data_IF_000972063651
#
_entry.id   IF_000972063651
#
_cell.length_a   1.000
_cell.length_b   1.000
_cell.length_c   1.000
_cell.angle_alpha   90.00
_cell.angle_beta   90.00
_cell.angle_gamma   90.00
#
_symmetry.space_group_name_H-M   'P 1'
#
loop_
_entity.id
_entity.type
_entity.pdbx_description
1 polymer ?
#
# COMPACT_ATOMS: atom_id res chain seq x y z
N UNK A 1 9.16 3.87 -0.86
CA UNK A 1 8.94 2.17 -0.90
C UNK A 1 9.92 1.63 -1.56
N UNK A 2 10.78 0.17 -1.28
CA UNK A 2 12.35 -0.03 -1.44
C UNK A 2 11.79 -1.68 -2.50
N UNK A 3 12.93 -1.51 -3.63
CA UNK A 3 13.05 -2.62 -4.75
C UNK A 3 12.88 -3.59 -3.75
N UNK A 4 13.39 -4.31 -2.64
CA UNK A 4 12.33 -5.28 -2.49
C UNK A 4 10.77 -5.66 -1.83
N UNK A 5 10.50 -4.59 -1.33
CA UNK A 5 8.82 -4.44 -1.15
C UNK A 5 8.03 -4.66 -2.44
N UNK A 6 8.59 -4.03 -3.18
CA UNK A 6 8.14 -4.61 -4.54
C UNK A 6 8.11 -5.97 -5.02
N UNK A 7 8.92 -6.72 -5.05
CA UNK A 7 9.63 -7.65 -5.31
C UNK A 7 8.84 -8.48 -4.14
N UNK A 8 8.61 -8.49 -3.12
CA UNK A 8 7.79 -8.98 -2.31
C UNK A 8 6.05 -9.31 -2.76
N UNK A 9 5.84 -7.98 -3.54
CA UNK A 9 4.19 -7.67 -3.93
C UNK A 9 4.34 -8.94 -5.43
N UNK A 10 5.32 -8.51 -6.27
CA UNK A 10 5.17 -9.59 -7.05
C UNK A 10 5.05 -11.13 -7.11
N UNK A 11 6.17 -11.44 -5.89
CA UNK A 11 5.93 -12.80 -5.20
C UNK A 11 4.07 -13.10 -4.56
N UNK A 12 3.54 -11.87 -3.94
CA UNK A 12 2.16 -12.27 -3.17
C UNK A 12 1.54 -12.37 -4.27
N UNK A 13 1.25 -11.62 -5.34
CA UNK A 13 0.12 -11.44 -6.30
C UNK A 13 0.73 -12.65 -7.62
N UNK A 14 1.12 -13.63 -7.41
CA UNK A 14 1.95 -14.37 -8.87
C UNK A 14 2.11 -13.87 -9.77
N UNK A 15 2.99 -12.95 -9.85
CA UNK A 15 4.31 -12.29 -10.68
C UNK A 15 3.33 -11.23 -11.75
N UNK A 16 2.19 -10.61 -10.82
CA UNK A 16 1.11 -9.62 -11.05
C UNK A 16 1.41 -8.34 -10.56
N UNK A 17 1.37 -7.00 -10.73
CA UNK A 17 2.12 -5.95 -10.34
C UNK A 17 0.67 -5.37 -9.60
N UNK A 18 -0.64 -5.98 -9.51
CA UNK A 18 -1.58 -5.68 -9.38
C UNK A 18 -3.01 -6.88 -9.23
N UNK A 19 -4.36 -6.38 -8.75
CA UNK A 19 -5.35 -7.51 -8.63
C UNK A 19 -6.41 -7.20 -9.39
N UNK A 20 -6.43 -5.43 -9.55
CA UNK A 20 -6.99 -5.11 -10.37
C UNK A 20 -7.09 -5.52 -12.11
N UNK A 21 -8.36 -5.51 -12.29
CA UNK A 21 -8.64 -5.64 -14.22
C UNK A 21 -7.34 -5.52 -14.96
N UNK A 22 -6.85 -4.11 -15.01
CA UNK A 22 -5.80 -3.21 -15.81
C UNK A 22 -4.21 -4.15 -15.66
N UNK A 23 -4.16 -4.76 -14.79
CA UNK A 23 -2.96 -5.71 -14.50
C UNK A 23 -3.10 -7.25 -15.45
N UNK A 24 -4.16 -7.29 -16.11
CA UNK A 24 -4.57 -8.38 -16.62
C UNK A 24 -3.56 -8.24 -17.96
N UNK A 25 -2.83 -9.56 -18.18
CA UNK A 25 -1.43 -9.52 -19.63
C UNK A 25 -2.20 -8.92 -20.78
N UNK A 26 -3.25 -8.80 -21.26
CA UNK A 26 -4.02 -8.82 -22.43
C UNK A 26 -4.81 -7.26 -21.96
N UNK A 27 -5.05 -6.75 -20.84
CA UNK A 27 -5.77 -5.70 -20.98
C UNK A 27 -5.33 -4.51 -21.69
N UNK A 28 -6.39 -3.60 -22.29
CA UNK A 28 -5.68 -2.27 -22.82
C UNK A 28 -5.87 -1.68 -21.98
N UNK A 29 -5.27 -0.87 -21.45
CA UNK A 29 -4.94 0.44 -20.53
C UNK A 29 -4.37 2.07 -21.30
N UNK A 30 -5.15 2.80 -20.94
CA UNK A 30 -4.95 4.21 -22.04
C UNK A 30 -3.86 4.91 -21.12
N UNK A 31 -4.72 5.31 -20.01
CA UNK A 31 -4.03 6.13 -19.02
C UNK A 31 -3.66 5.99 -17.13
N UNK A 32 -2.75 6.05 -16.72
CA UNK A 32 -2.35 5.54 -15.53
C UNK A 32 -2.10 6.59 -14.69
N UNK A 33 -2.28 6.54 -13.45
CA UNK A 33 -1.79 6.87 -12.30
C UNK A 33 -1.63 6.08 -11.36
N UNK A 34 -0.24 5.99 -10.86
CA UNK A 34 0.74 5.97 -9.23
C UNK A 34 0.15 6.88 -8.63
N UNK A 35 0.10 6.61 -7.26
CA UNK A 35 -0.28 7.72 -6.37
C UNK A 35 0.81 7.01 -5.10
N UNK A 36 1.90 7.99 -5.15
CA UNK A 36 2.68 7.53 -4.04
C UNK A 36 3.56 6.52 -4.73
N UNK A 37 4.04 6.93 -5.65
CA UNK A 37 4.74 5.94 -6.34
C UNK A 37 6.28 5.20 -6.07
N UNK A 38 7.13 6.24 -4.82
CA UNK A 38 8.43 5.89 -4.38
C UNK A 38 9.60 6.36 -5.19
N UNK A 39 10.21 5.11 -5.21
CA UNK A 39 10.90 4.71 -6.36
C UNK A 39 10.43 4.72 -7.54
N UNK A 40 9.37 4.54 -7.95
CA UNK A 40 8.84 4.65 -9.30
C UNK A 40 8.67 3.09 -9.89
N UNK A 41 9.35 2.51 -9.54
CA UNK A 41 9.50 0.73 -9.46
C UNK A 41 8.23 -0.01 -10.35
N UNK A 42 7.12 0.26 -9.94
CA UNK A 42 5.85 -0.21 -10.41
C UNK A 42 5.28 0.31 -11.81
N UNK A 43 5.56 1.64 -11.75
CA UNK A 43 5.49 2.38 -13.06
C UNK A 43 6.17 2.45 -14.24
N UNK A 44 7.51 1.89 -14.08
CA UNK A 44 8.48 1.11 -15.14
C UNK A 44 8.44 -0.15 -15.33
N UNK A 45 7.64 -1.51 -14.69
CA UNK A 45 7.07 -1.72 -14.90
C UNK A 45 6.12 -2.41 -15.48
N UNK A 46 5.30 -1.50 -14.87
CA UNK A 46 3.88 -1.22 -15.36
C UNK A 46 4.17 -1.13 -16.89
N UNK A 47 4.67 0.05 -17.27
CA UNK A 47 4.97 0.61 -18.35
C UNK A 47 5.55 -0.56 -19.42
N UNK A 48 6.87 -1.27 -18.71
CA UNK A 48 7.45 -2.57 -19.83
C UNK A 48 6.19 -2.87 -20.00
N UNK A 49 5.30 -3.55 -19.11
CA UNK A 49 3.93 -4.45 -19.66
C UNK A 49 3.03 -4.01 -20.69
N UNK A 50 2.61 -2.78 -20.72
CA UNK A 50 1.90 -2.27 -21.32
C UNK A 50 2.47 -1.01 -21.66
N UNK A 51 3.17 -1.02 -22.98
CA UNK A 51 3.67 0.15 -23.56
C UNK A 51 3.15 0.64 -24.72
N UNK A 52 1.70 0.77 -24.50
CA UNK A 52 1.03 1.43 -25.39
C UNK A 52 -0.08 2.57 -24.40
N UNK A 53 -0.06 2.22 -23.09
CA UNK A 53 -0.28 3.21 -21.85
C UNK A 53 0.99 4.14 -21.55
N UNK A 54 -0.01 5.69 -21.48
CA UNK A 54 0.91 6.80 -20.83
C UNK A 54 0.64 6.40 -18.87
N UNK A 55 1.88 5.98 -18.61
CA UNK A 55 1.97 5.95 -17.29
C UNK A 55 2.72 7.57 -16.46
N UNK A 56 1.70 7.84 -15.29
CA UNK A 56 2.32 8.88 -14.43
C UNK A 56 2.39 8.43 -12.85
N UNK A 57 3.51 8.68 -12.72
CA UNK A 57 3.74 8.25 -10.99
C UNK A 57 4.09 9.03 -10.38
N UNK A 58 3.41 9.63 -9.23
CA UNK A 58 3.52 11.20 -8.36
C UNK A 58 3.74 10.60 -7.30
N UNK A 59 4.91 11.69 -6.37
CA UNK A 59 4.84 11.60 -5.05
C UNK A 59 5.91 12.74 -4.43
N UNK A 60 5.58 13.05 -3.05
CA UNK A 60 6.14 14.19 -2.62
C UNK A 60 7.49 14.23 -2.74
N UNK A 61 8.45 12.73 -3.12
CA UNK A 61 10.11 13.08 -2.84
C UNK A 61 10.35 12.90 -4.23
N UNK A 62 11.23 13.55 -4.71
CA UNK A 62 11.99 12.97 -6.41
C UNK A 62 12.89 12.09 -6.61
N UNK A 63 12.52 10.57 -5.72
CA UNK A 63 13.54 9.30 -5.61
C UNK A 63 13.18 8.33 -7.20
N UNK A 64 12.69 9.60 -8.02
CA UNK A 64 12.44 8.57 -9.21
C UNK A 64 13.37 8.16 -10.04
N UNK A 65 13.63 6.87 -10.69
CA UNK A 65 14.89 6.24 -11.58
C UNK A 65 15.15 7.76 -12.77
N UNK A 66 16.88 7.47 -13.00
CA UNK A 66 17.10 8.25 -14.40
C UNK A 66 16.74 7.81 -15.60
N UNK A 67 16.50 6.58 -15.80
CA UNK A 67 16.19 6.14 -16.74
C UNK A 67 14.95 5.14 -16.71
N UNK A 68 13.49 5.75 -17.80
CA UNK A 68 12.63 5.38 -17.86
C UNK A 68 12.16 4.62 -18.83
N UNK A 69 10.98 3.81 -19.21
CA UNK A 69 10.49 3.82 -20.28
C UNK A 69 9.87 5.15 -20.77
N UNK A 70 9.45 5.05 -22.09
CA UNK A 70 9.19 6.48 -22.86
C UNK A 70 8.12 6.94 -22.67
N UNK A 71 7.13 5.76 -21.98
CA UNK A 71 5.48 6.22 -22.02
C UNK A 71 5.04 6.42 -20.18
N UNK A 72 6.34 6.42 -19.64
CA UNK A 72 6.23 6.94 -17.83
C UNK A 72 7.32 7.75 -17.94
N UNK A 73 6.19 8.35 -16.97
CA UNK A 73 6.50 10.19 -16.61
C UNK A 73 6.51 9.86 -15.20
N UNK A 74 7.22 10.90 -14.28
CA UNK A 74 7.09 11.32 -12.74
C UNK A 74 6.91 12.81 -12.59
N UNK A 75 6.02 13.25 -11.76
CA UNK A 75 6.41 14.38 -10.98
C UNK A 75 6.08 14.72 -9.55
N UNK A 76 6.59 15.65 -9.25
CA UNK A 76 6.75 15.88 -7.95
C UNK A 76 5.37 16.58 -7.37
N UNK A 77 4.19 16.22 -6.70
CA UNK A 77 3.33 16.73 -6.74
C UNK A 77 2.71 16.26 -4.81
N UNK A 78 2.27 16.88 -4.22
CA UNK A 78 1.10 16.78 -3.36
C UNK A 78 -0.63 16.63 -3.43
N UNK A 79 -0.53 15.05 -3.11
CA UNK A 79 -1.51 14.62 -3.70
C UNK A 79 -3.23 15.11 -2.93
N UNK A 80 -2.68 15.68 -1.71
CA UNK A 80 -3.31 16.45 -0.70
C UNK A 80 -4.25 17.31 -1.42
N UNK A 81 -3.40 18.51 -2.28
CA UNK A 81 -3.83 19.69 -3.09
C UNK A 81 -4.82 18.84 -3.90
N UNK A 82 -5.70 19.79 -4.54
CA UNK A 82 -6.66 19.49 -5.47
C UNK A 82 -5.69 19.59 -6.86
N UNK A 83 -6.77 18.17 -7.17
CA UNK A 83 -5.88 17.51 -8.79
C UNK A 83 -6.49 18.23 -9.96
N UNK A 84 -5.61 18.90 -10.62
CA UNK A 84 -5.48 19.50 -11.80
C UNK A 84 -5.25 18.77 -13.15
N UNK A 85 -5.21 17.71 -13.54
CA UNK A 85 -5.02 16.84 -14.45
C UNK A 85 -6.40 17.40 -15.91
N UNK A 86 -5.58 17.71 -16.91
CA UNK A 86 -6.74 17.78 -17.76
C UNK A 86 -7.34 16.61 -18.49
N UNK A 87 -6.44 15.65 -18.08
CA UNK A 87 -7.64 14.55 -18.91
C UNK A 87 -7.37 13.43 -17.75
N UNK A 88 -8.81 12.57 -17.65
CA UNK A 88 -8.94 11.47 -17.08
C UNK A 88 -7.95 10.03 -17.12
N UNK A 89 -7.88 9.15 -16.04
CA UNK A 89 -6.98 7.90 -16.36
C UNK A 89 -8.30 6.71 -16.51
N UNK A 90 -7.80 5.71 -16.50
CA UNK A 90 -8.43 4.31 -16.98
C UNK A 90 -8.24 3.45 -15.76
N UNK A 91 -7.09 3.54 -15.16
CA UNK A 91 -6.60 2.94 -13.98
C UNK A 91 -5.99 4.29 -13.09
N UNK A 92 -6.23 3.77 -11.78
CA UNK A 92 -5.30 4.73 -10.50
C UNK A 92 -5.52 3.69 -9.61
N UNK A 93 -4.09 3.09 -9.18
CA UNK A 93 -2.96 2.60 -8.39
C UNK A 93 -2.52 3.24 -7.09
N UNK A 94 -2.74 3.03 -6.35
CA UNK A 94 -2.00 3.32 -4.80
C UNK A 94 -1.18 1.86 -3.93
N UNK A 95 -0.33 1.97 -3.08
CA UNK A 95 -0.18 1.24 -2.47
C UNK A 95 0.54 1.80 -1.10
N UNK A 96 0.60 1.19 0.10
CA UNK A 96 1.21 1.81 1.37
C UNK A 96 1.29 3.15 1.53
N UNK A 97 -0.30 3.65 1.49
CA UNK A 97 -0.68 5.01 1.76
C UNK A 97 -1.43 5.07 3.13
N UNK A 98 -1.54 3.94 3.70
CA UNK A 98 -2.30 3.99 5.05
C UNK A 98 -1.47 4.88 6.63
N UNK A 99 -1.86 5.71 6.38
CA UNK A 99 -0.96 6.70 7.38
C UNK A 99 -0.32 8.40 6.93
N UNK A 100 -0.66 8.28 5.62
CA UNK A 100 -0.32 9.11 4.50
C UNK A 100 -1.52 10.37 4.00
N UNK A 101 -2.39 9.46 4.25
CA UNK A 101 -3.96 10.21 3.33
C UNK A 101 -4.73 11.28 4.65
N UNK A 102 -4.59 12.23 5.06
CA UNK A 102 -5.50 12.81 5.61
C UNK A 102 -6.81 12.71 6.07
N UNK A 103 -7.29 12.32 4.83
CA UNK A 103 -8.60 12.14 4.70
C UNK A 103 -9.56 11.09 3.46
N UNK A 104 -9.56 9.70 3.76
CA UNK A 104 -9.43 8.77 2.84
C UNK A 104 -11.16 8.78 2.05
N UNK A 105 -11.53 9.66 2.49
CA UNK A 105 -12.87 9.58 1.71
C UNK A 105 -13.05 11.04 0.46
N UNK A 106 -12.54 11.98 0.72
CA UNK A 106 -11.98 12.91 -0.06
C UNK A 106 -10.92 12.58 -1.35
N UNK A 107 -9.98 11.50 -0.80
CA UNK A 107 -8.79 10.87 -1.27
C UNK A 107 -9.77 9.79 -2.31
N UNK A 108 -10.94 8.56 -1.71
CA UNK A 108 -11.75 7.98 -2.66
C UNK A 108 -12.51 8.77 -3.63
N UNK A 109 -12.99 10.51 -3.17
CA UNK A 109 -13.38 11.02 -4.73
C UNK A 109 -12.96 11.12 -5.21
N UNK A 110 -11.47 11.56 -4.66
CA UNK A 110 -10.69 12.49 -6.03
C UNK A 110 -10.18 11.68 -7.32
N UNK A 111 -10.20 10.61 -6.24
CA UNK A 111 -9.63 8.68 -7.10
C UNK A 111 -10.92 8.93 -8.47
N UNK A 112 -12.08 9.01 -7.80
CA UNK A 112 -13.55 8.46 -8.46
C UNK A 112 -13.83 9.77 -9.58
N UNK A 113 -13.11 11.05 -9.67
CA UNK A 113 -13.30 12.38 -10.06
C UNK A 113 -12.68 12.27 -11.13
N UNK A 114 -11.32 11.47 -11.49
CA UNK A 114 -10.07 11.66 -12.18
C UNK A 114 -9.88 10.53 -12.89
N UNK A 115 -11.26 9.17 -12.56
CA UNK A 115 -11.50 7.93 -13.33
C UNK A 115 -12.39 8.37 -14.79
N UNK A 116 -11.76 7.73 -15.78
CA UNK A 116 -12.74 7.43 -16.82
C UNK A 116 -14.10 6.65 -16.42
N UNK A 117 -15.32 6.75 -17.19
CA UNK A 117 -16.01 5.93 -16.88
C UNK A 117 -15.64 4.41 -17.50
N UNK A 118 -16.01 3.29 -16.14
CA UNK A 118 -15.29 1.96 -16.68
C UNK A 118 -13.95 1.98 -15.72
N UNK A 119 -13.21 3.07 -15.82
CA UNK A 119 -12.22 2.92 -15.30
C UNK A 119 -11.83 2.49 -13.55
N UNK A 120 -11.12 1.77 -13.47
CA UNK A 120 -10.60 1.04 -12.25
C UNK A 120 -9.87 1.98 -11.31
N UNK A 121 -9.85 1.63 -9.48
CA UNK A 121 -9.16 2.21 -8.55
C UNK A 121 -8.27 0.64 -8.32
N UNK A 122 -7.38 0.78 -7.66
CA UNK A 122 -7.10 -0.03 -7.10
C UNK A 122 -5.81 0.64 -5.35
N UNK A 123 -6.58 -0.18 -4.50
CA UNK A 123 -5.93 0.28 -3.04
C UNK A 123 -4.82 -1.25 -2.19
N UNK A 124 -3.94 -1.04 -2.44
CA UNK A 124 -3.22 -1.87 -1.52
C UNK A 124 -2.87 -1.88 -0.36
N UNK A 125 -2.91 -2.28 0.68
CA UNK A 125 -2.93 -1.59 2.12
C UNK A 125 -2.65 -3.20 3.08
N UNK A 126 -2.09 -2.34 4.27
CA UNK A 126 -1.59 -2.99 5.67
C UNK A 126 -1.94 -2.53 6.74
N UNK A 127 -2.51 -3.03 7.77
CA UNK A 127 -3.17 -2.58 8.70
C UNK A 127 -1.78 -2.22 9.66
N UNK A 128 -1.12 -2.01 10.40
CA UNK A 128 0.23 -1.57 11.37
C UNK A 128 0.33 -2.36 12.21
N UNK A 129 -0.91 -3.00 12.63
CA UNK A 129 -0.67 -4.19 14.01
C UNK A 129 -0.53 -5.39 12.86
N UNK A 130 0.54 -6.36 13.23
CA UNK A 130 0.28 -7.57 12.98
C UNK A 130 -0.87 -8.84 13.64
N UNK A 131 -0.68 -9.37 12.95
CA UNK A 131 -2.06 -10.40 13.59
C UNK A 131 -1.25 -12.02 13.57
N UNK A 132 -1.93 -12.50 14.90
CA UNK A 132 -2.22 -14.10 14.73
C UNK A 132 -2.60 -14.81 14.71
N UNK A 133 -3.77 -16.27 13.98
CA UNK A 133 -4.71 -16.57 13.80
C UNK A 133 -4.76 -17.73 15.00
N UNK A 134 -3.56 -17.88 15.83
CA UNK A 134 -3.33 -19.28 16.93
C UNK A 134 -2.98 -18.70 18.32
N UNK A 135 -2.83 -17.53 18.58
CA UNK A 135 -2.50 -16.67 19.57
C UNK A 135 -1.20 -16.88 20.34
N UNK A 136 -0.30 -17.24 19.36
CA UNK A 136 1.35 -17.40 19.72
C UNK A 136 1.69 -16.04 19.92
N UNK A 137 1.29 -14.95 19.18
CA UNK A 137 1.90 -13.50 19.40
C UNK A 137 1.39 -12.61 20.69
N UNK A 138 1.63 -12.45 21.66
CA UNK A 138 1.45 -12.09 22.92
C UNK A 138 1.48 -10.83 22.91
N UNK A 139 0.36 -10.82 23.74
CA UNK A 139 -0.43 -9.43 24.18
C UNK A 139 0.28 -8.48 24.40
N UNK A 140 1.17 -8.69 24.86
CA UNK A 140 2.31 -8.07 25.38
C UNK A 140 3.39 -7.49 24.45
N UNK A 141 3.28 -8.09 23.64
CA UNK A 141 4.72 -7.82 22.57
C UNK A 141 5.35 -6.73 21.94
N UNK A 142 6.39 -6.44 21.97
CA UNK A 142 6.89 -5.06 21.68
C UNK A 142 6.49 -4.35 20.46
N UNK A 143 6.35 -5.00 19.14
CA UNK A 143 6.19 -5.00 17.95
C UNK A 143 4.81 -4.50 17.99
N UNK A 144 3.96 -4.94 18.85
CA UNK A 144 2.35 -4.34 19.13
C UNK A 144 2.25 -3.06 19.80
N UNK A 145 3.11 -2.66 20.87
CA UNK A 145 3.18 -1.91 21.53
C UNK A 145 3.80 -0.53 20.72
N UNK A 146 5.20 -0.82 19.98
CA UNK A 146 5.46 0.32 18.76
C UNK A 146 4.46 0.63 17.44
N UNK A 147 3.74 -0.64 17.07
CA UNK A 147 2.71 -0.10 16.27
C UNK A 147 1.67 0.54 16.84
N UNK A 148 1.08 0.55 17.96
CA UNK A 148 0.22 1.50 18.87
C UNK A 148 0.28 2.70 19.28
N UNK A 149 1.78 3.36 19.45
CA UNK A 149 2.54 4.53 19.54
C UNK A 149 2.60 5.03 17.79
N UNK A 150 2.91 4.29 16.73
CA UNK A 150 3.27 4.68 15.42
C UNK A 150 1.27 5.17 15.21
N UNK A 151 0.50 4.57 15.64
CA UNK A 151 -0.54 4.73 14.81
C UNK A 151 -1.38 5.56 16.03
N UNK A 152 -0.44 6.10 17.26
CA UNK A 152 -1.06 7.32 17.92
C UNK A 152 -0.73 8.32 16.97
N UNK A 153 0.71 8.52 16.77
CA UNK A 153 1.29 9.58 16.27
C UNK A 153 1.16 10.01 14.45
N UNK A 154 0.44 8.96 14.20
CA UNK A 154 -0.21 9.43 13.04
C UNK A 154 -1.35 10.01 13.11
N UNK A 155 -2.57 9.27 14.09
CA UNK A 155 -3.68 10.45 14.27
C UNK A 155 -3.48 11.93 14.77
N UNK A 156 -2.03 11.98 15.80
CA UNK A 156 -1.91 13.54 16.37
C UNK A 156 -1.67 14.10 15.32
N UNK A 157 -1.02 13.38 14.01
CA UNK A 157 -0.05 14.31 13.07
C UNK A 157 -1.11 14.70 11.88
N UNK A 158 -2.75 13.76 11.89
CA UNK A 158 -3.71 14.50 10.86
C UNK A 158 -3.33 13.47 10.15
N UNK A 159 -2.93 12.14 9.70
CA UNK A 159 -2.64 11.15 8.93
C UNK A 159 -3.64 10.20 9.46
N UNK A 160 -4.82 9.75 9.92
CA UNK A 160 -4.82 8.60 10.66
C UNK A 160 -5.11 7.57 9.43
N UNK A 161 -4.77 6.01 10.23
CA UNK A 161 -4.74 4.74 9.53
C UNK A 161 -6.33 4.29 9.67
N UNK A 162 -6.96 4.40 8.29
CA UNK A 162 -8.15 3.73 8.29
C UNK A 162 -7.89 2.05 8.80
N UNK A 163 -8.63 1.64 8.85
CA UNK A 163 -9.05 0.17 9.54
C UNK A 163 -9.19 -0.30 8.19
N UNK A 164 -8.21 -1.58 7.51
CA UNK A 164 -8.52 -1.64 6.12
C UNK A 164 -9.90 -2.70 5.61
N UNK A 165 -10.72 -3.18 6.57
CA UNK A 165 -11.79 -3.25 6.28
C UNK A 165 -13.07 -2.46 6.32
N UNK A 166 -12.55 -1.05 5.92
CA UNK A 166 -13.55 -0.04 6.08
C UNK A 166 -13.66 0.68 4.60
N UNK A 167 -12.46 -0.03 3.78
CA UNK A 167 -11.86 0.23 2.61
C UNK A 167 -13.04 -0.04 1.42
N UNK A 168 -14.02 -1.10 1.69
CA UNK A 168 -14.44 -1.77 0.89
C UNK A 168 -15.45 -0.27 0.51
N UNK A 169 -16.32 -0.41 2.00
CA UNK A 169 -17.32 0.78 2.14
C UNK A 169 -16.89 2.25 1.78
N UNK A 170 -15.66 2.74 2.23
CA UNK A 170 -14.98 3.64 1.75
C UNK A 170 -15.30 3.89 -0.13
N UNK A 171 -14.97 3.06 -1.07
CA UNK A 171 -15.01 3.21 -2.16
C UNK A 171 -16.63 2.61 -2.73
N UNK A 172 -17.48 2.05 -1.81
CA UNK A 172 -18.63 2.03 -2.61
C UNK A 172 -19.74 3.44 -2.12
N UNK A 173 -19.21 4.49 -1.06
CA UNK A 173 -19.95 5.36 -0.53
C UNK A 173 -19.36 6.48 -1.73
N UNK A 174 -17.86 6.22 -2.20
CA UNK A 174 -17.15 7.18 -3.37
C UNK A 174 -18.20 7.07 -4.67
N UNK A 175 -18.82 5.73 -5.13
CA UNK A 175 -19.49 5.96 -6.00
C UNK A 175 -19.08 4.68 -7.02
N UNK A 176 -18.00 3.70 -6.35
CA UNK A 176 -17.58 2.35 -6.80
C UNK A 176 -18.52 1.54 -7.39
N UNK A 177 -18.87 0.94 -7.95
CA UNK A 177 -19.09 -1.08 -8.00
C UNK A 177 -18.11 -2.00 -8.60
N UNK A 178 -18.55 -3.27 -8.76
CA UNK A 178 -17.76 -4.45 -8.96
C UNK A 178 -16.42 -3.85 -7.84
N UNK A 179 -16.86 -3.99 -6.64
CA UNK A 179 -15.74 -3.98 -5.37
C UNK A 179 -15.54 -5.46 -5.17
N UNK A 180 -14.37 -5.79 -5.15
CA UNK A 180 -13.64 -6.97 -4.66
C UNK A 180 -12.14 -6.29 -3.32
N UNK A 181 -12.30 -7.55 -2.80
CA UNK A 181 -11.45 -7.42 -1.61
C UNK A 181 -11.01 -8.58 -1.67
N UNK A 182 -9.35 -9.10 -1.94
CA UNK A 182 -8.43 -10.07 -1.64
C UNK A 182 -7.07 -9.97 -0.25
N UNK A 183 -7.27 -10.82 0.22
CA UNK A 183 -6.28 -10.88 1.11
C UNK A 183 -5.43 -11.91 1.37
N UNK A 184 -3.95 -11.31 1.75
CA UNK A 184 -2.71 -12.60 1.65
C UNK A 184 -2.79 -11.96 3.14
N UNK A 185 -1.46 -12.81 3.43
CA UNK A 185 -0.72 -13.17 4.51
C UNK A 185 0.62 -12.24 4.14
N UNK A 186 1.26 -11.80 5.01
CA UNK A 186 3.48 -11.19 4.92
C UNK A 186 3.57 -12.42 6.32
N UNK A 187 4.30 -13.90 6.50
CA UNK A 187 4.45 -13.75 8.23
C UNK A 187 5.72 -12.77 8.37
N UNK A 188 5.80 -12.76 9.65
CA UNK A 188 7.03 -12.09 9.90
C UNK A 188 8.55 -12.76 10.15
N UNK A 189 8.24 -14.23 9.56
CA UNK A 189 9.73 -14.46 9.23
C UNK A 189 9.09 -16.48 8.56
N UNK A 190 10.23 -17.08 8.58
CA UNK A 190 9.84 -18.60 7.54
C UNK A 190 9.16 -19.34 8.60
N UNK A 191 8.56 -18.99 9.31
CA UNK A 191 7.41 -19.86 10.79
C UNK A 191 6.56 -21.02 9.61
N UNK A 192 6.08 -20.59 8.35
CA UNK A 192 4.77 -21.10 8.01
C UNK A 192 5.66 -22.32 7.20
N UNK A 193 4.50 -23.36 7.83
CA UNK A 193 4.64 -25.18 6.46
C UNK A 193 4.91 -24.96 5.01
N UNK A 194 4.01 -24.12 4.56
CA UNK A 194 4.31 -23.89 2.78
C UNK A 194 5.28 -23.42 2.65
N UNK A 195 5.27 -23.88 1.62
CA UNK A 195 6.67 -23.31 0.82
C UNK A 195 6.47 -21.73 0.01
N UNK A 196 5.60 -21.50 -0.29
CA UNK A 196 5.39 -20.37 -0.84
C UNK A 196 4.93 -19.31 0.39
N UNK A 197 4.06 -19.68 1.46
CA UNK A 197 4.64 -18.89 2.52
C UNK A 197 5.29 -18.69 3.35
N UNK A 198 6.92 -19.22 3.18
CA UNK A 198 7.56 -19.32 3.47
C UNK A 198 8.76 -18.55 3.22
N UNK A 199 8.91 -18.32 1.76
CA UNK A 199 9.46 -17.93 0.57
C UNK A 199 9.06 -15.93 1.18
N UNK A 200 7.27 -16.21 0.94
CA UNK A 200 6.98 -14.40 1.51
C UNK A 200 7.53 -14.31 2.79
N UNK A 201 7.52 -15.26 4.07
CA UNK A 201 7.99 -14.92 4.95
C UNK A 201 9.63 -14.59 5.44
N UNK A 202 10.20 -15.14 4.43
CA UNK A 202 11.65 -14.37 4.11
C UNK A 202 11.76 -13.12 3.75
N UNK A 203 11.14 -13.21 2.73
CA UNK A 203 11.14 -11.32 1.84
C UNK A 203 10.55 -10.69 2.95
N UNK A 204 9.48 -11.06 3.54
CA UNK A 204 8.96 -10.18 4.59
C UNK A 204 9.77 -9.72 5.79
N UNK A 205 10.39 -10.31 6.05
CA UNK A 205 11.08 -10.35 7.35
C UNK A 205 12.39 -9.53 6.97
N UNK A 206 13.27 -9.96 5.82
CA UNK A 206 14.20 -9.12 5.36
C UNK A 206 13.45 -7.07 4.71
N UNK A 207 12.52 -7.00 4.53
CA UNK A 207 11.76 -5.88 4.29
C UNK A 207 11.26 -4.89 5.23
N UNK A 208 10.74 -6.20 6.55
CA UNK A 208 10.39 -4.97 7.87
C UNK A 208 11.48 -4.86 8.68
N UNK A 209 12.53 -6.18 8.48
CA UNK A 209 13.68 -5.51 9.91
C UNK A 209 14.53 -4.31 9.26
N UNK A 210 14.68 -3.83 7.83
CA UNK A 210 15.43 -3.15 7.39
C UNK A 210 14.66 -1.56 7.81
N UNK A 211 13.19 -2.04 7.12
CA UNK A 211 12.37 -0.41 7.36
C UNK A 211 12.33 -0.52 8.38
N UNK A 212 12.14 -1.15 9.45
CA UNK A 212 11.78 -0.76 11.22
C UNK A 212 12.17 0.25 11.90
N UNK A 213 13.72 0.81 11.54
CA UNK A 213 14.23 1.74 12.67
C UNK A 213 13.91 3.07 11.51
N UNK A 214 13.49 2.89 10.12
CA UNK A 214 13.54 4.36 9.27
C UNK A 214 11.78 4.41 9.59
N UNK A 215 11.02 3.74 10.08
CA UNK A 215 9.76 3.94 10.34
C UNK A 215 9.59 4.33 11.80
N UNK A 216 10.27 3.98 12.86
CA UNK A 216 9.69 4.55 14.46
C UNK A 216 10.60 5.24 14.71
N UNK A 217 12.12 5.36 14.40
CA UNK A 217 13.24 6.65 14.81
C UNK A 217 12.10 7.88 14.61
N UNK A 218 11.93 8.49 13.57
CA UNK A 218 11.18 9.46 13.69
C UNK A 218 10.40 9.81 14.49
N UNK A 219 9.68 8.89 14.38
CA UNK A 219 7.95 9.47 14.84
C UNK A 219 8.07 8.95 16.42
N UNK A 220 8.66 7.36 16.84
CA UNK A 220 9.07 7.83 18.43
C UNK A 220 9.35 9.23 18.69
N UNK A 221 10.69 9.66 18.41
CA UNK A 221 11.80 10.78 18.74
C UNK A 221 10.81 11.98 19.26
N UNK A 222 9.85 12.33 17.58
CA UNK A 222 9.03 13.49 17.39
C UNK A 222 7.86 13.71 18.13
N UNK A 223 7.16 12.64 17.72
CA UNK A 223 5.80 12.72 18.71
C UNK A 223 5.30 12.08 19.88
N UNK A 224 6.40 11.35 20.59
CA UNK A 224 6.20 10.52 22.23
C UNK A 224 7.30 10.98 22.70
N UNK A 225 8.70 11.86 22.39
CA UNK A 225 9.58 12.32 22.93
C UNK A 225 10.71 11.32 23.24
N UNK A 226 10.67 10.11 22.47
CA UNK A 226 11.48 9.00 23.31
C UNK A 226 13.11 9.79 22.79
N UNK A 227 14.48 9.09 23.57
CA UNK A 227 15.58 9.18 23.26
C UNK A 227 16.06 8.56 22.00
N UNK A 228 16.96 8.20 21.12
CA UNK A 228 17.39 7.56 20.71
C UNK A 228 17.82 6.52 20.36
N UNK A 229 18.69 6.31 21.67
CA UNK A 229 18.69 5.73 22.48
C UNK A 229 17.85 4.01 23.15
N UNK A 230 16.46 4.93 23.33
CA UNK A 230 15.35 4.27 23.98
C UNK A 230 15.02 3.60 22.71
N UNK A 231 14.99 4.07 21.54
CA UNK A 231 14.23 3.25 20.13
C UNK A 231 14.96 2.48 19.79
N UNK A 232 16.44 2.94 19.51
CA UNK A 232 17.42 1.46 19.42
C UNK A 232 16.71 0.59 20.41
N UNK A 233 17.27 0.43 21.77
CA UNK A 233 16.79 -0.78 22.50
C UNK A 233 15.44 -0.89 22.06
N UNK A 234 14.58 -0.55 21.92
CA UNK A 234 13.00 -1.33 21.75
C UNK A 234 12.67 -1.79 20.66
N UNK A 235 13.73 -1.06 19.37
CA UNK A 235 13.67 -2.32 18.37
C UNK A 235 14.72 -3.46 18.36
N UNK A 236 15.44 -3.29 18.74
CA UNK A 236 16.50 -4.33 19.49
C UNK A 236 15.25 -5.68 19.72
N UNK A 237 14.64 -5.26 20.68
CA UNK A 237 13.47 -5.86 20.92
C UNK A 237 12.09 -6.33 19.84
N UNK A 238 11.90 -5.64 19.21
CA UNK A 238 11.19 -5.88 17.91
C UNK A 238 12.13 -7.14 17.21
N UNK A 239 13.26 -6.84 16.94
CA UNK A 239 13.68 -7.62 15.82
C UNK A 239 13.94 -8.88 16.27
N UNK A 240 14.28 -9.14 17.92
CA UNK A 240 14.49 -10.36 18.81
C UNK A 240 12.67 -11.12 18.66
N UNK A 241 11.70 -10.53 18.18
CA UNK A 241 10.37 -11.14 18.30
C UNK A 241 9.95 -11.87 16.64
N UNK A 242 10.68 -10.48 15.69
CA UNK A 242 10.66 -11.18 13.96
C UNK A 242 11.33 -11.93 14.03
N UNK A 243 12.34 -12.90 14.52
CA UNK A 243 13.44 -13.71 14.17
C UNK A 243 13.00 -14.78 14.93
N UNK A 244 11.66 -14.79 16.13
CA UNK A 244 11.08 -15.42 17.06
C UNK A 244 10.13 -17.04 15.72
N UNK A 245 10.51 -17.96 15.79
CA UNK A 245 9.93 -18.78 14.85
C UNK A 245 8.32 -19.45 15.58
N UNK A 246 8.31 -18.90 16.72
CA UNK A 246 7.36 -19.91 17.69
C UNK A 246 6.65 -18.66 17.91
N UNK A 247 6.47 -17.41 17.42
CA UNK A 247 5.41 -16.61 17.15
C UNK A 247 4.95 -16.90 15.67
N UNK A 248 3.79 -17.08 15.65
CA UNK A 248 3.23 -16.89 14.27
C UNK A 248 2.47 -16.04 13.92
N UNK A 249 3.10 -14.99 13.89
CA UNK A 249 2.45 -13.56 13.00
C UNK A 249 2.85 -13.12 11.70
N UNK A 250 1.72 -12.52 11.11
CA UNK A 250 1.78 -12.12 9.73
C UNK A 250 1.06 -10.82 9.78
N UNK A 251 1.51 -10.36 9.07
CA UNK A 251 0.85 -8.65 8.55
C UNK A 251 -0.45 -8.98 7.32
N UNK A 252 -1.51 -8.46 7.80
CA UNK A 252 -2.51 -9.14 6.50
C UNK A 252 -2.40 -7.93 5.25
N UNK A 253 -2.41 -8.37 4.37
CA UNK A 253 -1.87 -7.66 3.08
C UNK A 253 -3.39 -7.47 2.33
N UNK A 254 -4.23 -6.53 2.15
CA UNK A 254 -5.02 -6.22 1.17
C UNK A 254 -5.24 -5.48 -0.11
N UNK A 255 -5.47 -6.00 -1.43
CA UNK A 255 -6.06 -5.49 -2.51
C UNK A 255 -7.17 -5.04 -2.77
N UNK A 256 -7.46 -3.99 -2.63
CA UNK A 256 -8.73 -3.46 -2.83
C UNK A 256 -9.21 -2.76 -4.23
N UNK A 257 -10.14 -3.62 -4.97
CA UNK A 257 -10.15 -1.96 -6.40
C UNK A 257 -11.63 -1.90 -6.55
N UNK A 258 -12.30 -1.52 -6.90
CA UNK A 258 -13.25 -1.23 -8.06
C UNK A 258 -13.66 -0.24 -8.95
N UNK A 259 -14.44 -0.46 -9.73
CA UNK A 259 -14.94 -0.18 -11.04
C UNK A 259 -15.27 1.16 -10.75
N UNK A 260 -15.60 2.55 -11.83
CA UNK A 260 -16.25 3.45 -11.79
C UNK A 260 -17.14 3.21 -12.86
N UNK A 261 -18.80 3.43 -12.41
CA UNK A 261 -19.79 2.79 -13.36
C UNK A 261 -19.57 3.50 -14.87
N UNK A 262 -19.93 2.42 -15.63
CA UNK A 262 -20.35 3.55 -17.20
C UNK A 262 -21.11 4.06 -17.30
N UNK A 263 -21.61 5.12 -18.52
CA UNK A 263 -22.30 6.12 -18.18
C UNK A 263 -23.97 5.58 -17.91
N UNK A 264 -24.01 4.09 -18.67
CA UNK A 264 -25.56 3.85 -18.85
C UNK A 264 -25.96 3.19 -17.47
N UNK A 265 -24.94 2.69 -16.49
CA UNK A 265 -24.71 2.11 -15.43
C UNK A 265 -25.52 3.04 -13.93
N UNK A 266 -25.35 4.41 -14.85
CA UNK A 266 -26.25 5.23 -13.60
C UNK A 266 -27.48 5.76 -13.92
N UNK A 267 -28.19 5.57 -15.00
CA UNK A 267 -29.37 5.93 -15.49
C UNK A 267 -30.49 4.72 -15.30
N UNK A 268 -30.16 3.73 -14.33
CA UNK A 268 -31.33 2.79 -13.70
C UNK A 268 -31.57 2.28 -12.53
N UNK A 269 -30.59 3.59 -11.89
CA UNK A 269 -30.65 3.77 -9.86
C UNK A 269 -31.48 4.55 -9.93
N UNK A 270 -32.49 5.66 -10.62
CA UNK A 270 -33.23 6.46 -10.02
C UNK A 270 -34.80 6.28 -10.03
#
# INVERSE_FOLDING_TARGET
MTDLQHNLFLLTFDDKLGNAPPNDKDAKVGRVLDVGTGTGIWCVDFGDEHPEAEILGVDLSATFPEFTPPNVRFEVDDIEEPWTYSRKFDYIHSRMMNGCINDWEVYAKKCYNNLNPGGWVEFIETPLKPQSDDGTLPADSQVLKIAELIQEASEKGGHPTLPVENFKDLLSRAGFVDIKVLKYKWPTNTWPKDQLYKEIGAWSHENIVSGWDALSLAILTRAHGWTREEVVVSNALCRKEFKDKSIHAYWPMYSIYGRKPEKADSEDSE
#
